data_IF_754832147392
#
_entry.id   IF_754832147392
#
_cell.length_a   1.000
_cell.length_b   1.000
_cell.length_c   1.000
_cell.angle_alpha   90.00
_cell.angle_beta   90.00
_cell.angle_gamma   90.00
#
_symmetry.space_group_name_H-M   'P 1'
#
loop_
_entity.id
_entity.type
_entity.pdbx_description
1 polymer ?
#
# COMPACT_ATOMS: atom_id res chain seq x y z
N UNK A 1 -23.71 50.05 12.43
CA UNK A 1 -23.70 49.54 10.71
C UNK A 1 -22.68 48.68 10.98
N UNK A 2 -22.78 47.30 11.13
CA UNK A 2 -21.33 46.61 11.72
C UNK A 2 -21.15 45.99 10.46
N UNK A 3 -19.72 46.36 10.05
CA UNK A 3 -18.83 45.70 9.11
C UNK A 3 -18.68 44.45 9.76
N UNK A 4 -19.44 43.55 9.23
CA UNK A 4 -19.10 42.27 9.77
C UNK A 4 -17.69 41.92 8.81
N UNK A 5 -16.44 42.59 8.54
CA UNK A 5 -15.37 41.61 8.15
C UNK A 5 -15.60 40.61 8.79
N UNK A 6 -15.91 39.77 7.12
CA UNK A 6 -15.11 38.05 7.86
C UNK A 6 -13.87 37.83 7.31
N UNK A 7 -13.37 37.70 9.22
CA UNK A 7 -12.12 37.26 9.01
C UNK A 7 -11.51 35.80 8.35
N UNK A 8 -12.30 35.51 7.16
CA UNK A 8 -11.67 34.21 6.54
C UNK A 8 -10.61 33.63 7.54
N UNK A 9 -10.91 33.27 8.38
CA UNK A 9 -9.91 32.30 9.23
C UNK A 9 -9.10 31.29 8.32
N UNK A 10 -8.17 31.89 7.26
CA UNK A 10 -7.33 30.82 6.72
C UNK A 10 -6.29 30.20 7.57
N UNK A 11 -6.99 29.07 7.80
CA UNK A 11 -6.09 27.41 8.00
C UNK A 11 -5.20 27.23 7.46
N UNK A 12 -3.93 27.19 8.37
CA UNK A 12 -2.56 27.23 7.13
C UNK A 12 -3.00 25.82 6.53
N UNK A 13 -2.81 26.34 5.18
CA UNK A 13 -2.80 24.99 4.47
C UNK A 13 -2.42 23.91 4.54
N UNK A 14 -2.63 22.50 4.92
CA UNK A 14 -2.02 21.14 4.93
C UNK A 14 -1.81 20.94 3.62
N UNK A 15 -1.03 19.53 4.29
CA UNK A 15 -0.45 18.61 2.92
C UNK A 15 -1.67 17.99 2.22
N UNK A 16 -2.72 17.94 2.83
CA UNK A 16 -4.14 16.99 2.33
C UNK A 16 -5.27 18.27 1.29
N UNK A 17 -4.35 19.60 1.43
CA UNK A 17 -5.42 20.57 1.05
C UNK A 17 -4.23 21.12 0.13
N UNK A 18 -3.43 21.06 -0.36
CA UNK A 18 -1.77 20.70 -1.07
C UNK A 18 -2.27 19.70 -2.15
N UNK A 19 -2.22 18.28 -1.83
CA UNK A 19 -2.72 17.20 -2.95
C UNK A 19 -4.10 17.25 -3.11
N UNK A 20 -5.05 18.19 -3.49
CA UNK A 20 -6.29 18.51 -2.98
C UNK A 20 -6.56 19.59 -4.34
N UNK A 21 -5.08 20.18 -4.30
CA UNK A 21 -5.06 21.24 -4.90
C UNK A 21 -3.97 20.93 -6.41
N UNK A 22 -3.90 19.63 -6.85
CA UNK A 22 -3.06 19.56 -7.14
C UNK A 22 -3.77 19.07 -8.70
N UNK A 23 -2.72 19.88 -9.65
CA UNK A 23 -2.94 19.39 -10.92
C UNK A 23 -1.68 18.74 -11.77
N UNK A 24 -2.45 17.11 -12.05
CA UNK A 24 -1.23 16.45 -12.31
C UNK A 24 -1.43 16.40 -14.07
N UNK A 25 -0.37 16.38 -14.49
CA UNK A 25 0.08 16.39 -15.72
C UNK A 25 -0.12 14.97 -16.25
N UNK A 26 -1.14 14.87 -17.46
CA UNK A 26 -1.39 13.68 -18.30
C UNK A 26 -0.89 12.35 -18.14
N UNK A 27 0.56 12.91 -18.15
CA UNK A 27 1.72 11.87 -18.08
C UNK A 27 1.88 11.11 -16.44
N UNK A 28 1.71 11.85 -15.35
CA UNK A 28 1.40 10.85 -13.80
C UNK A 28 0.38 10.57 -13.70
N UNK A 29 -0.68 10.83 -14.53
CA UNK A 29 -2.20 10.07 -14.32
C UNK A 29 -1.23 8.77 -14.69
N UNK A 30 -0.89 8.05 -15.84
CA UNK A 30 -0.52 6.79 -16.17
C UNK A 30 0.23 6.17 -15.51
N UNK A 31 0.83 6.90 -14.31
CA UNK A 31 2.00 6.42 -13.68
C UNK A 31 1.77 5.32 -12.10
N UNK A 32 2.65 4.76 -12.19
CA UNK A 32 2.30 3.45 -11.23
C UNK A 32 1.98 4.53 -9.53
N UNK A 33 0.90 4.61 -8.87
CA UNK A 33 0.58 5.25 -7.77
C UNK A 33 1.68 5.27 -6.88
N UNK A 34 2.45 3.97 -6.62
CA UNK A 34 3.85 4.00 -5.86
C UNK A 34 4.75 4.67 -5.97
N UNK A 35 5.21 4.95 -7.61
CA UNK A 35 6.16 5.76 -7.88
C UNK A 35 5.43 7.10 -7.55
N UNK A 36 4.85 7.84 -8.05
CA UNK A 36 4.31 9.25 -8.04
C UNK A 36 4.25 9.70 -6.23
N UNK A 37 4.40 8.66 -5.59
CA UNK A 37 3.99 8.76 -3.93
C UNK A 37 5.49 8.43 -3.41
N UNK A 38 6.37 7.88 -3.96
CA UNK A 38 7.66 8.16 -3.79
C UNK A 38 8.63 9.43 -4.08
N UNK A 39 8.06 9.85 -5.18
CA UNK A 39 9.22 11.20 -6.15
C UNK A 39 8.40 12.80 -5.08
N UNK A 40 6.68 12.01 -4.63
CA UNK A 40 6.10 13.06 -3.81
C UNK A 40 6.55 13.46 -2.41
N UNK A 41 7.01 12.36 -1.87
CA UNK A 41 7.28 11.81 -0.26
C UNK A 41 8.16 13.36 0.40
N UNK A 42 8.91 13.99 -0.22
CA UNK A 42 9.77 15.39 0.26
C UNK A 42 8.20 16.34 0.33
N UNK A 43 7.57 16.46 -0.64
CA UNK A 43 6.30 17.53 -0.58
C UNK A 43 5.32 17.15 0.34
N UNK A 44 5.06 15.53 0.34
CA UNK A 44 4.06 14.92 1.03
C UNK A 44 4.51 13.96 1.97
N UNK A 45 4.88 14.45 3.48
CA UNK A 45 5.67 13.10 4.14
C UNK A 45 5.17 12.46 5.36
N UNK A 46 3.93 13.20 5.11
CA UNK A 46 2.61 12.15 6.27
C UNK A 46 1.85 11.87 4.85
N UNK A 47 1.39 11.78 4.40
CA UNK A 47 0.55 11.64 3.23
C UNK A 47 1.36 10.42 2.26
N UNK A 48 2.12 10.76 1.66
CA UNK A 48 3.04 9.52 1.01
C UNK A 48 3.11 8.44 2.06
N UNK A 49 3.21 8.56 3.46
CA UNK A 49 3.45 7.33 4.49
C UNK A 49 2.25 6.91 4.63
N UNK A 50 1.05 7.80 4.33
CA UNK A 50 -0.51 6.75 4.71
C UNK A 50 -0.55 6.61 3.49
N UNK A 51 -0.32 6.73 2.22
CA UNK A 51 -0.69 6.14 0.75
C UNK A 51 0.23 4.52 0.84
N UNK A 52 1.59 4.68 1.09
CA UNK A 52 1.94 3.54 1.15
C UNK A 52 1.44 2.56 1.94
N UNK A 53 1.16 2.77 3.34
CA UNK A 53 0.33 1.38 3.93
C UNK A 53 -0.90 1.00 2.84
N UNK A 54 -1.69 1.97 2.82
CA UNK A 54 -3.33 1.84 1.88
C UNK A 54 -2.45 0.87 0.77
N UNK A 55 -1.50 1.73 0.26
CA UNK A 55 -1.00 0.39 -1.05
C UNK A 55 -0.85 -0.74 -0.69
N UNK A 56 0.09 -1.05 0.41
CA UNK A 56 0.20 -2.35 0.64
C UNK A 56 -0.71 -3.08 0.96
N UNK A 57 -1.92 -2.79 1.45
CA UNK A 57 -3.15 -3.08 1.47
C UNK A 57 -3.97 -3.78 0.29
N UNK A 58 -3.47 -5.40 0.13
CA UNK A 58 -4.25 -5.91 -0.70
C UNK A 58 -5.47 -5.71 -1.27
N UNK A 59 -5.85 -4.93 -2.19
CA UNK A 59 -7.70 -5.30 -2.49
C UNK A 59 -7.64 -6.19 -2.86
N UNK A 60 -7.58 -7.28 -3.26
CA UNK A 60 -8.00 -8.30 -3.83
C UNK A 60 -7.19 -9.52 -2.59
N UNK A 61 -8.94 -10.43 -2.62
CA UNK A 61 -8.58 -11.77 -1.77
C UNK A 61 -7.35 -12.75 -2.81
N UNK A 62 -7.29 -12.71 -3.45
CA UNK A 62 -6.27 -13.04 -4.70
C UNK A 62 -5.23 -13.55 -3.98
N UNK A 63 -4.15 -12.69 -3.29
CA UNK A 63 -3.26 -12.65 -2.64
C UNK A 63 -3.11 -13.34 -1.21
N UNK A 64 -4.14 -13.53 -0.36
CA UNK A 64 -4.56 -14.24 0.27
C UNK A 64 -5.26 -15.90 -0.02
N UNK A 65 -5.66 -15.99 -1.45
CA UNK A 65 -5.92 -17.45 -1.51
C UNK A 65 -4.57 -17.46 -2.31
N UNK A 66 -3.87 -17.48 -2.82
CA UNK A 66 -3.02 -17.65 -3.45
C UNK A 66 -1.98 -17.91 -2.53
N UNK A 67 -1.79 -17.54 -1.06
CA UNK A 67 -1.43 -18.23 -0.09
C UNK A 67 -1.49 -18.90 0.61
N UNK A 68 -3.08 -19.49 1.15
CA UNK A 68 -3.98 -20.54 1.02
C UNK A 68 -3.44 -21.34 -0.13
N UNK A 69 -3.70 -21.57 -0.67
CA UNK A 69 -3.55 -22.45 -2.09
C UNK A 69 -2.42 -23.22 -1.49
N UNK A 70 -0.94 -21.90 -1.76
CA UNK A 70 0.12 -22.27 -1.37
C UNK A 70 0.25 -23.61 -0.22
N UNK A 71 -0.05 -23.12 1.05
CA UNK A 71 -0.52 -23.85 2.31
C UNK A 71 -1.13 -25.63 1.85
N UNK A 72 -2.39 -25.40 1.05
CA UNK A 72 -2.98 -26.40 1.11
C UNK A 72 -2.05 -27.56 -0.23
N UNK A 73 -0.86 -26.66 -0.97
CA UNK A 73 -0.40 -27.66 -1.62
C UNK A 73 0.69 -28.55 -0.85
N UNK A 74 1.28 -27.62 0.29
CA UNK A 74 2.38 -27.93 1.21
C UNK A 74 1.56 -28.80 2.31
N UNK A 75 0.43 -28.60 2.25
CA UNK A 75 -0.50 -29.53 3.20
C UNK A 75 -1.11 -30.63 2.63
N UNK A 76 -0.77 -31.65 1.79
CA UNK A 76 -1.51 -32.77 1.14
C UNK A 76 -1.55 -33.95 2.55
N UNK A 77 -2.00 -34.87 2.17
CA UNK A 77 -2.49 -36.31 2.45
C UNK A 77 -1.15 -36.90 2.51
N UNK A 78 -0.33 -36.62 1.75
CA UNK A 78 1.16 -37.62 1.75
C UNK A 78 2.06 -36.71 2.42
N UNK A 79 1.99 -35.71 2.92
CA UNK A 79 3.20 -35.56 4.21
C UNK A 79 2.42 -34.36 5.52
N UNK A 80 1.19 -35.08 5.75
CA UNK A 80 0.66 -35.13 7.45
C UNK A 80 1.04 -35.12 8.33
N UNK A 81 2.39 -35.62 8.51
CA UNK A 81 3.89 -35.68 9.49
C UNK A 81 4.44 -34.37 9.65
N UNK A 82 4.00 -33.21 8.92
CA UNK A 82 4.93 -32.07 9.08
C UNK A 82 4.33 -31.32 10.23
N UNK A 83 5.03 -30.57 10.87
CA UNK A 83 4.83 -29.77 12.38
C UNK A 83 4.51 -28.65 11.86
N UNK A 84 3.12 -28.23 12.26
CA UNK A 84 2.69 -26.90 11.54
C UNK A 84 3.92 -25.37 11.83
N UNK A 85 4.72 -25.47 12.53
CA UNK A 85 6.27 -25.13 12.72
C UNK A 85 6.82 -25.36 10.91
N UNK A 86 7.45 -26.45 11.00
CA UNK A 86 7.60 -26.56 9.70
C UNK A 86 7.23 -26.10 8.38
N UNK A 87 5.88 -26.56 8.52
CA UNK A 87 4.73 -25.62 7.52
C UNK A 87 4.70 -23.93 7.02
N UNK A 88 4.69 -23.59 8.55
CA UNK A 88 5.13 -21.75 8.40
C UNK A 88 6.80 -21.80 7.87
N UNK A 89 7.57 -22.48 8.07
CA UNK A 89 8.65 -21.78 7.62
C UNK A 89 8.83 -22.21 6.18
N UNK A 90 8.00 -23.48 5.16
CA UNK A 90 8.15 -23.50 3.75
C UNK A 90 6.92 -22.55 3.15
N UNK A 91 6.54 -22.12 4.01
CA UNK A 91 5.18 -20.79 2.91
C UNK A 91 6.38 -19.78 3.28
N UNK A 92 6.97 -19.51 4.35
CA UNK A 92 7.88 -18.02 4.48
C UNK A 92 9.05 -18.01 3.35
N UNK A 93 9.67 -18.84 3.38
CA UNK A 93 10.40 -19.31 2.11
C UNK A 93 10.09 -19.27 1.00
N UNK A 94 8.85 -19.86 0.79
CA UNK A 94 8.28 -19.66 -0.81
C UNK A 94 8.02 -18.24 -0.94
N UNK A 95 7.47 -17.32 0.24
CA UNK A 95 6.62 -15.87 0.05
C UNK A 95 7.94 -15.03 0.00
N UNK A 96 9.35 -15.33 0.53
CA UNK A 96 10.36 -14.71 0.23
C UNK A 96 11.17 -14.93 -1.08
N UNK A 97 11.15 -16.32 -1.71
CA UNK A 97 11.42 -16.58 -2.92
C UNK A 97 10.78 -16.10 -4.22
N UNK A 98 9.15 -15.81 -3.97
CA UNK A 98 8.55 -14.95 -4.83
C UNK A 98 8.38 -13.52 -4.88
N UNK A 99 8.47 -13.11 -3.76
CA UNK A 99 9.02 -11.64 -3.80
C UNK A 99 9.68 -10.85 -4.60
N UNK A 100 11.04 -11.86 -4.44
CA UNK A 100 12.47 -11.78 -5.29
C UNK A 100 12.73 -11.92 -6.83
N UNK A 101 11.74 -12.95 -7.17
CA UNK A 101 11.41 -12.71 -8.91
C UNK A 101 10.78 -11.56 -9.24
N UNK A 102 9.86 -10.52 -8.41
CA UNK A 102 9.57 -9.60 -9.07
C UNK A 102 9.92 -8.62 -8.90
N UNK A 103 11.08 -8.23 -8.73
CA UNK A 103 12.17 -6.96 -8.26
C UNK A 103 12.99 -7.49 -9.33
#
# INVERSE_FOLDING_TARGET
>A
MDDVTLVVVTQPRDEVDLYIDLQLKDNEIYTNPLIFWQQHQSEFSYLSKLARKIFAILCSSAAVERAFSAAGQVVTQRRSSLEPTTINDILFLRSVENNKRHL
#
